data_IF_945750012580
#
_entry.id   IF_945750012580
#
_cell.length_a   1.000
_cell.length_b   1.000
_cell.length_c   1.000
_cell.angle_alpha   90.00
_cell.angle_beta   90.00
_cell.angle_gamma   90.00
#
_symmetry.space_group_name_H-M   'P 1'
#
loop_
_entity.id
_entity.type
_entity.pdbx_description
1 polymer ?
#
# COMPACT_ATOMS: atom_id res chain seq x y z
N UNK A 1 -25.46 -11.23 13.59
CA UNK A 1 -25.20 -11.82 12.62
C UNK A 1 -23.73 -12.44 12.32
N UNK A 2 -23.95 -13.84 11.19
CA UNK A 2 -23.00 -14.25 10.85
C UNK A 2 -21.68 -13.11 9.78
N UNK A 3 -20.61 -12.99 10.07
CA UNK A 3 -19.27 -12.28 9.15
C UNK A 3 -19.53 -13.34 7.65
N UNK A 4 -19.79 -12.00 6.77
CA UNK A 4 -19.49 -12.42 5.53
C UNK A 4 -18.43 -12.38 4.91
N UNK A 5 -17.78 -11.38 5.02
CA UNK A 5 -16.09 -10.94 4.60
C UNK A 5 -15.33 -10.65 5.23
N UNK A 6 -13.70 -10.41 4.59
CA UNK A 6 -13.20 -9.53 5.49
C UNK A 6 -12.56 -8.46 3.98
N UNK A 7 -12.24 -7.45 5.15
CA UNK A 7 -11.62 -6.40 4.19
C UNK A 7 -10.10 -6.19 4.72
N UNK A 8 -8.94 -6.36 3.48
CA UNK A 8 -7.70 -6.10 3.82
C UNK A 8 -7.34 -4.84 3.29
N UNK A 9 -6.23 -4.20 3.63
CA UNK A 9 -5.30 -3.40 3.24
C UNK A 9 -4.29 -3.82 2.48
N UNK A 10 -3.98 -3.41 1.34
CA UNK A 10 -2.56 -3.73 0.40
C UNK A 10 -1.27 -3.62 1.45
N UNK A 11 -1.01 -2.26 1.74
CA UNK A 11 0.29 -2.31 1.98
C UNK A 11 0.48 -2.47 3.65
N UNK A 12 1.69 -3.13 3.88
CA UNK A 12 1.96 -3.62 5.53
C UNK A 12 0.76 -4.60 5.82
N UNK A 13 0.11 -4.91 5.21
CA UNK A 13 -0.98 -5.75 5.40
C UNK A 13 -0.73 -7.10 4.46
N UNK A 14 -0.97 -7.16 3.69
CA UNK A 14 -0.73 -8.45 2.18
C UNK A 14 1.23 -8.23 1.94
N UNK A 15 0.64 -7.19 1.72
CA UNK A 15 2.46 -6.52 0.81
C UNK A 15 3.41 -5.30 1.10
N UNK A 16 4.42 -5.48 0.86
CA UNK A 16 5.89 -4.83 1.56
C UNK A 16 6.65 -4.64 0.42
N UNK A 17 7.12 -3.45 0.90
CA UNK A 17 8.59 -2.79 -0.32
C UNK A 17 10.04 -3.04 -0.02
N UNK A 18 10.60 -4.42 0.39
CA UNK A 18 11.75 -5.13 0.69
C UNK A 18 12.69 -4.12 0.55
N UNK A 19 12.62 -4.16 -1.04
CA UNK A 19 13.80 -3.13 -1.62
C UNK A 19 14.33 -1.62 -1.54
N UNK A 20 13.16 -1.14 -0.94
CA UNK A 20 13.43 0.75 -0.60
C UNK A 20 14.87 1.20 0.38
N UNK A 21 15.43 -0.15 1.06
CA UNK A 21 16.88 0.57 1.85
C UNK A 21 17.87 0.28 0.32
N UNK A 22 17.80 -0.71 -0.61
CA UNK A 22 18.70 -1.03 -1.52
C UNK A 22 18.82 -0.09 -2.29
N UNK A 23 17.45 0.52 -3.04
CA UNK A 23 17.27 1.88 -3.65
C UNK A 23 18.13 2.55 -3.21
N UNK A 24 17.83 2.87 -2.07
CA UNK A 24 18.80 4.32 -1.22
C UNK A 24 20.26 3.87 -1.18
N UNK A 25 20.76 2.71 -1.57
CA UNK A 25 22.05 2.19 -1.12
C UNK A 25 22.74 2.12 -2.13
N UNK A 26 22.39 1.65 -3.78
CA UNK A 26 22.59 1.82 -5.04
C UNK A 26 22.83 2.76 -5.29
N UNK A 27 21.73 4.00 -5.34
CA UNK A 27 21.39 5.42 -5.63
C UNK A 27 22.51 6.30 -5.17
N UNK A 28 22.48 5.96 -3.94
CA UNK A 28 23.90 6.92 -3.44
C UNK A 28 25.49 6.67 -3.36
N UNK A 29 25.51 5.48 -3.75
CA UNK A 29 26.83 4.77 -4.43
C UNK A 29 27.02 5.22 -6.20
N UNK A 30 25.60 5.37 -6.97
CA UNK A 30 25.82 6.09 -8.46
C UNK A 30 26.21 7.78 -8.12
N UNK A 31 26.23 8.01 -6.90
CA UNK A 31 25.90 9.40 -6.68
C UNK A 31 27.92 9.89 -5.96
N UNK A 32 28.54 8.63 -5.82
CA UNK A 32 29.41 8.86 -4.70
C UNK A 32 29.50 9.20 -3.75
N UNK A 33 28.08 8.58 -3.11
CA UNK A 33 28.16 9.24 -1.57
C UNK A 33 27.58 7.43 -0.98
N UNK A 34 28.21 7.56 0.10
CA UNK A 34 28.52 6.18 1.35
C UNK A 34 27.68 6.20 1.69
N UNK A 35 26.55 5.21 1.50
CA UNK A 35 25.59 4.62 2.48
C UNK A 35 25.57 3.59 3.24
N UNK A 36 25.88 3.25 4.62
CA UNK A 36 25.85 1.95 5.04
C UNK A 36 24.05 1.08 4.90
N UNK A 37 23.87 -0.07 4.56
CA UNK A 37 22.77 -0.64 4.74
C UNK A 37 21.98 -0.50 5.90
N UNK A 38 22.45 -0.84 7.18
CA UNK A 38 21.73 -0.19 8.28
C UNK A 38 21.05 1.10 8.49
N UNK A 39 21.70 2.07 8.14
CA UNK A 39 21.47 3.46 7.68
C UNK A 39 20.35 3.73 6.62
N UNK A 40 20.96 2.93 5.44
CA UNK A 40 19.88 3.23 4.93
C UNK A 40 17.91 2.60 5.06
N UNK A 41 18.50 1.48 5.78
CA UNK A 41 16.87 0.74 6.42
C UNK A 41 16.51 1.56 7.65
N UNK A 42 17.50 2.71 8.41
CA UNK A 42 16.78 3.38 9.19
C UNK A 42 15.91 4.80 8.81
N UNK A 43 16.99 5.39 7.58
CA UNK A 43 16.10 6.69 6.70
C UNK A 43 14.92 6.20 6.19
N UNK A 44 14.69 5.11 5.51
CA UNK A 44 13.85 4.61 4.83
C UNK A 44 12.57 4.24 5.78
N UNK A 45 12.71 3.92 7.19
CA UNK A 45 11.87 3.50 8.36
C UNK A 45 11.27 4.56 8.50
N UNK A 46 12.26 5.55 9.00
CA UNK A 46 11.98 7.02 9.52
C UNK A 46 10.48 7.58 8.77
N UNK A 47 11.39 7.59 7.03
CA UNK A 47 10.08 8.79 6.11
C UNK A 47 8.63 7.54 5.91
N UNK A 48 9.01 6.28 5.69
CA UNK A 48 8.14 5.74 5.52
C UNK A 48 6.75 5.70 7.01
N UNK A 49 7.42 6.01 8.09
CA UNK A 49 6.51 5.98 9.55
C UNK A 49 6.12 8.00 9.53
N UNK A 50 7.25 8.38 8.77
CA UNK A 50 6.21 10.10 8.59
C UNK A 50 5.24 9.75 7.81
N UNK A 51 5.61 9.40 6.38
CA UNK A 51 4.46 8.90 5.46
C UNK A 51 2.44 8.71 5.91
N UNK A 52 3.01 8.43 6.99
CA UNK A 52 1.68 7.76 7.47
C UNK A 52 1.26 8.19 8.78
N UNK A 53 1.50 9.82 8.99
CA UNK A 53 0.94 10.67 9.75
C UNK A 53 -0.13 11.11 9.24
N UNK A 54 -1.55 11.46 9.76
CA UNK A 54 -2.51 12.02 9.07
C UNK A 54 -2.36 13.08 8.73
N UNK A 55 -1.49 14.18 9.04
CA UNK A 55 -1.43 15.29 7.94
C UNK A 55 -0.71 14.68 6.68
N UNK A 56 0.21 14.06 6.96
CA UNK A 56 0.80 13.58 5.34
C UNK A 56 -0.28 12.76 4.03
N UNK A 57 -1.36 11.86 5.16
CA UNK A 57 -2.10 11.35 4.44
C UNK A 57 -3.33 12.30 4.06
N UNK A 58 -4.13 13.74 5.22
CA UNK A 58 -4.75 14.42 4.57
C UNK A 58 -4.65 15.39 3.66
N UNK A 59 -3.10 15.48 2.75
CA UNK A 59 -2.93 15.71 1.45
C UNK A 59 -3.40 15.23 0.55
N UNK A 60 -4.24 13.82 0.21
CA UNK A 60 -5.22 13.43 -0.31
C UNK A 60 -4.06 12.84 -2.11
N UNK A 61 -3.02 11.83 -1.40
CA UNK A 61 -1.85 11.30 -2.05
C UNK A 61 -2.52 10.33 -2.75
N UNK A 62 -3.71 9.52 -2.29
CA UNK A 62 -3.51 8.40 -2.88
C UNK A 62 -4.84 8.87 -4.01
N UNK A 63 -5.47 9.61 -4.44
CA UNK A 63 -6.99 9.85 -5.09
C UNK A 63 -6.33 10.50 -6.59
N UNK A 64 -4.94 10.66 -6.82
CA UNK A 64 -4.71 10.89 -8.49
C UNK A 64 -2.85 10.21 -8.25
N UNK A 65 -2.68 9.42 -9.33
CA UNK A 65 -1.10 9.20 -9.96
C UNK A 65 -0.55 10.80 -9.54
N UNK A 66 -0.69 11.86 -10.02
CA UNK A 66 -0.19 13.79 -10.01
C UNK A 66 -0.46 13.51 -8.50
N UNK A 67 -1.08 13.27 -7.53
CA UNK A 67 -0.97 13.68 -6.08
C UNK A 67 0.07 12.71 -5.07
N UNK A 68 0.27 11.73 -5.80
CA UNK A 68 0.89 10.42 -4.94
C UNK A 68 2.36 11.40 -5.66
N UNK A 69 2.36 11.44 -6.96
CA UNK A 69 3.64 11.74 -7.32
C UNK A 69 4.20 12.97 -6.82
N UNK A 70 3.68 13.66 -6.47
CA UNK A 70 4.28 15.39 -6.18
C UNK A 70 4.35 14.91 -4.32
N UNK A 71 3.18 14.40 -3.71
CA UNK A 71 3.11 14.46 -2.07
C UNK A 71 4.38 13.21 -1.78
N UNK A 72 4.29 11.83 -2.28
CA UNK A 72 6.13 10.94 -1.96
C UNK A 72 6.91 11.56 -2.27
N UNK A 73 7.42 12.84 -3.37
CA UNK A 73 8.47 12.90 -4.11
C UNK A 73 9.00 14.18 -3.25
N UNK A 74 7.80 15.31 -2.46
CA UNK A 74 8.28 15.83 -1.42
C UNK A 74 8.50 15.49 -0.30
N UNK A 75 8.06 14.24 0.53
CA UNK A 75 8.11 13.74 1.30
C UNK A 75 9.88 13.33 1.37
N UNK A 76 10.23 12.38 0.57
CA UNK A 76 11.52 11.96 0.04
C UNK A 76 12.38 13.17 -0.27
N UNK A 77 12.41 13.90 -0.57
CA UNK A 77 12.89 15.45 -0.87
C UNK A 77 13.91 15.75 0.63
N UNK A 78 13.45 14.99 1.99
CA UNK A 78 14.14 15.13 3.03
C UNK A 78 15.47 14.64 2.89
N UNK A 79 15.58 13.68 2.57
CA UNK A 79 16.64 12.44 2.28
C UNK A 79 17.49 12.97 1.75
N UNK A 80 17.59 13.81 0.33
CA UNK A 80 18.45 14.50 -0.98
C UNK A 80 19.14 15.05 -0.16
N UNK A 81 19.12 16.02 1.63
CA UNK A 81 20.63 16.08 2.05
C UNK A 81 21.26 15.59 2.74
N UNK A 82 20.98 14.15 2.35
CA UNK A 82 21.75 12.90 2.74
C UNK A 82 22.37 12.20 1.51
N UNK A 83 21.53 11.79 0.62
CA UNK A 83 21.47 11.62 -0.76
C UNK A 83 21.02 12.51 -2.03
N UNK A 84 21.53 13.35 -2.56
CA UNK A 84 21.25 14.25 -3.92
C UNK A 84 20.20 13.46 -4.62
N UNK A 85 19.10 13.41 -5.27
CA UNK A 85 18.30 13.10 -6.06
C UNK A 85 17.40 11.84 -5.46
N UNK A 86 17.97 11.20 -4.21
CA UNK A 86 17.48 9.75 -4.50
C UNK A 86 15.92 9.79 -3.96
N UNK A 87 15.03 11.21 -3.62
CA UNK A 87 13.74 11.81 -3.73
C UNK A 87 13.10 10.59 -5.02
N UNK A 88 13.52 11.33 -6.49
CA UNK A 88 13.24 10.53 -7.49
C UNK A 88 13.21 9.12 -7.80
N UNK A 89 14.43 8.41 -7.38
CA UNK A 89 14.59 7.20 -7.01
C UNK A 89 13.52 6.62 -5.92
N UNK A 90 13.77 6.87 -5.67
CA UNK A 90 12.28 6.31 -4.12
C UNK A 90 11.34 5.93 -5.31
N UNK A 91 10.90 7.24 -5.37
CA UNK A 91 9.49 7.22 -6.00
C UNK A 91 9.47 6.27 -6.99
N UNK A 92 10.19 6.74 -8.36
CA UNK A 92 10.06 5.56 -9.79
C UNK A 92 10.32 4.03 -9.09
N UNK A 93 11.05 3.56 -8.20
CA UNK A 93 11.78 2.28 -7.96
C UNK A 93 10.84 1.80 -6.69
N UNK A 94 10.55 2.13 -5.33
CA UNK A 94 9.54 1.84 -4.22
C UNK A 94 8.33 2.35 -4.30
N UNK A 95 7.78 3.40 -5.11
CA UNK A 95 6.34 3.69 -5.40
C UNK A 95 5.42 3.16 -6.44
N UNK A 96 6.32 2.10 -7.39
CA UNK A 96 5.15 1.20 -8.28
C UNK A 96 5.00 0.39 -7.19
N UNK A 97 3.76 0.25 -8.13
CA UNK A 97 2.77 -0.98 -6.82
C UNK A 97 3.49 -2.39 -7.47
N UNK A 98 4.21 -2.99 -8.39
CA UNK A 98 4.68 -3.96 -9.19
C UNK A 98 6.05 -3.99 -8.58
N UNK A 99 6.78 -3.18 -7.76
CA UNK A 99 7.47 -3.69 -7.03
C UNK A 99 7.27 -4.26 -5.76
N UNK A 100 6.29 -4.13 -5.38
CA UNK A 100 5.91 -4.97 -3.69
C UNK A 100 5.72 -6.45 -4.00
N UNK A 101 6.24 -7.02 -2.84
CA UNK A 101 5.58 -8.64 -2.79
C UNK A 101 5.43 -9.00 -1.61
N UNK A 102 4.51 -9.84 -1.78
CA UNK A 102 3.44 -10.32 -1.05
C UNK A 102 4.09 -10.85 0.18
N UNK A 103 3.43 -10.57 1.70
CA UNK A 103 4.15 -11.24 2.69
C UNK A 103 4.11 -13.01 2.86
N UNK A 104 5.26 -13.63 3.11
CA UNK A 104 5.35 -14.94 2.86
C UNK A 104 4.09 -15.82 3.68
N UNK A 105 3.15 -15.50 4.47
CA UNK A 105 1.82 -15.55 4.83
C UNK A 105 0.67 -15.63 4.21
N UNK A 106 0.89 -14.13 3.61
CA UNK A 106 -0.20 -13.56 2.92
C UNK A 106 -1.54 -14.75 2.08
N UNK A 107 -0.93 -15.58 1.27
CA UNK A 107 -1.18 -16.81 0.41
C UNK A 107 -1.99 -17.47 1.17
N UNK A 108 -1.59 -17.93 2.19
CA UNK A 108 -2.33 -18.70 3.21
C UNK A 108 -3.40 -18.76 4.04
N UNK A 109 -3.26 -16.80 4.72
CA UNK A 109 -4.37 -15.88 5.54
C UNK A 109 -5.23 -16.10 4.30
N UNK A 110 -5.43 -16.01 2.95
CA UNK A 110 -6.39 -15.18 2.28
C UNK A 110 -6.81 -16.81 1.84
N UNK A 111 -6.36 -17.64 1.41
CA UNK A 111 -7.13 -19.57 1.63
C UNK A 111 -7.55 -19.64 2.58
N UNK A 112 -7.42 -19.18 3.59
CA UNK A 112 -8.07 -19.71 5.15
C UNK A 112 -9.47 -18.74 5.22
N UNK A 113 -9.39 -17.39 5.05
CA UNK A 113 -10.38 -16.88 4.75
C UNK A 113 -11.63 -17.59 4.00
N UNK A 114 -11.18 -17.62 2.71
CA UNK A 114 -12.07 -18.51 1.85
C UNK A 114 -12.35 -19.88 2.44
N UNK A 115 -11.48 -20.33 2.84
CA UNK A 115 -12.03 -21.99 3.35
C UNK A 115 -13.32 -21.94 4.50
N UNK A 116 -12.76 -20.56 4.80
CA UNK A 116 -14.35 -20.53 6.14
C UNK A 116 -15.60 -19.83 5.33
N UNK A 117 -15.77 -19.72 3.75
CA UNK A 117 -16.96 -19.46 3.24
C UNK A 117 -16.78 -17.89 3.06
N UNK A 118 -15.80 -17.10 3.58
CA UNK A 118 -15.81 -15.65 3.32
C UNK A 118 -15.35 -15.12 2.50
N UNK A 119 -15.82 -14.11 1.91
CA UNK A 119 -15.46 -13.42 0.88
C UNK A 119 -14.14 -12.59 1.46
N UNK A 120 -13.08 -12.11 0.39
CA UNK A 120 -11.80 -11.40 0.37
C UNK A 120 -12.10 -10.35 -0.66
N UNK A 121 -11.72 -9.18 0.54
CA UNK A 121 -11.89 -7.62 -0.41
C UNK A 121 -10.49 -7.31 -0.13
N UNK A 122 -10.07 -6.18 -1.33
CA UNK A 122 -8.87 -5.62 -1.09
C UNK A 122 -9.58 -3.64 -0.77
N UNK A 123 -8.86 -3.18 -0.06
CA UNK A 123 -9.28 -1.54 0.27
C UNK A 123 -7.93 -1.26 0.71
N UNK A 124 -7.40 -0.02 -0.59
CA UNK A 124 -5.96 0.41 -0.67
C UNK A 124 -6.51 2.02 -0.88
N UNK A 125 -5.72 2.99 0.16
CA UNK A 125 -5.43 4.32 -0.68
C UNK A 125 -4.00 3.80 -1.76
N UNK A 126 -4.22 4.27 -2.49
CA UNK A 126 -3.49 3.57 -3.94
C UNK A 126 -3.76 4.78 -5.13
N UNK A 127 -2.74 4.92 -6.02
CA UNK A 127 -2.99 6.04 -6.82
C UNK A 127 -3.55 4.95 -8.06
N UNK A 128 -3.58 3.72 -8.56
CA UNK A 128 -3.30 2.98 -9.55
C UNK A 128 -3.64 1.30 -9.08
N UNK A 129 -4.66 0.82 -10.34
CA UNK A 129 -5.00 -0.35 -10.54
C UNK A 129 -3.98 -1.69 -9.62
N UNK A 130 -4.64 -2.60 -8.54
CA UNK A 130 -3.45 -3.41 -7.75
C UNK A 130 -3.83 -4.81 -8.51
N UNK A 131 -5.16 -5.27 -9.48
CA UNK A 131 -5.29 -6.18 -10.13
C UNK A 131 -4.05 -6.82 -11.25
N UNK A 132 -3.34 -5.90 -11.63
CA UNK A 132 -2.22 -6.50 -12.13
C UNK A 132 -0.83 -7.43 -11.10
N UNK A 133 -0.93 -6.44 -10.28
CA UNK A 133 0.16 -7.02 -8.94
C UNK A 133 -0.41 -8.38 -8.42
N UNK A 134 -1.21 -8.32 -8.25
CA UNK A 134 -2.14 -9.69 -7.41
C UNK A 134 -1.74 -10.60 -8.86
N UNK A 135 -1.99 -10.44 -10.06
CA UNK A 135 -2.14 -11.29 -10.89
C UNK A 135 -0.72 -11.71 -11.21
N UNK A 136 0.28 -10.86 -11.08
CA UNK A 136 1.87 -11.28 -11.33
C UNK A 136 2.13 -12.25 -9.88
N UNK A 137 1.61 -12.26 -8.50
CA UNK A 137 1.58 -13.07 -7.83
C UNK A 137 0.87 -14.10 -7.89
N UNK A 138 0.12 -14.57 -8.85
CA UNK A 138 -0.98 -15.36 -8.49
C UNK A 138 -1.94 -15.20 -7.64
N UNK A 139 -1.92 -14.10 -7.06
CA UNK A 139 -3.25 -14.13 -5.73
C UNK A 139 -4.76 -13.32 -5.93
N UNK A 140 -4.34 -12.99 -7.52
CA UNK A 140 -6.01 -12.58 -8.32
C UNK A 140 -7.08 -13.09 -7.71
N UNK A 141 -6.89 -14.49 -7.98
CA UNK A 141 -8.21 -16.11 -7.57
C UNK A 141 -8.07 -15.91 -6.14
N UNK A 142 -7.87 -15.49 -5.39
CA UNK A 142 -8.42 -15.67 -4.31
C UNK A 142 -8.52 -14.10 -3.76
N UNK A 143 -9.47 -13.04 -4.07
CA UNK A 143 -9.51 -12.35 -3.91
C UNK A 143 -11.06 -11.74 -5.32
N UNK A 144 -11.96 -11.08 -4.59
CA UNK A 144 -13.51 -11.03 -5.03
C UNK A 144 -13.61 -9.75 -5.23
N UNK A 145 -12.93 -8.76 -4.60
CA UNK A 145 -13.15 -7.03 -5.17
C UNK A 145 -11.93 -6.49 -4.32
N UNK A 146 -11.86 -5.37 -5.48
CA UNK A 146 -10.83 -4.89 -5.35
C UNK A 146 -11.62 -2.92 -5.30
N UNK A 147 -10.74 -1.85 -4.15
CA UNK A 147 -11.46 -1.43 -3.93
C UNK A 147 -10.19 -0.20 -3.68
N UNK A 148 -9.94 0.77 -5.14
CA UNK A 148 -8.91 2.20 -4.73
C UNK A 148 -9.38 3.10 -4.81
N UNK A 149 -8.76 4.17 -3.76
CA UNK A 149 -8.89 5.00 -3.69
C UNK A 149 -8.91 6.09 -4.26
N UNK A 150 -8.28 5.96 -5.11
CA UNK A 150 -8.68 6.87 -6.77
C UNK A 150 -9.70 6.66 -7.25
N UNK A 151 -10.19 5.54 -7.68
CA UNK A 151 -11.40 4.99 -8.24
C UNK A 151 -12.81 5.57 -7.55
N UNK A 152 -12.55 5.40 -6.05
CA UNK A 152 -13.80 6.15 -5.10
C UNK A 152 -13.53 7.16 -5.57
N UNK A 153 -12.95 8.09 -4.92
CA UNK A 153 -12.53 9.47 -5.10
C UNK A 153 -12.66 10.10 -3.29
N UNK A 154 -12.29 8.85 -2.15
CA UNK A 154 -12.26 8.63 -1.15
C UNK A 154 -11.16 7.66 -0.43
N UNK A 155 -10.66 8.49 0.95
CA UNK A 155 -9.35 7.48 1.28
C UNK A 155 -9.51 7.04 2.24
N UNK A 156 -9.22 5.79 3.22
CA UNK A 156 -8.95 5.87 4.36
C UNK A 156 -8.92 6.61 5.08
N UNK A 157 -9.37 7.00 5.87
CA UNK A 157 -10.37 6.80 6.78
C UNK A 157 -11.75 7.03 6.74
N UNK A 158 -11.87 7.36 5.69
CA UNK A 158 -13.19 7.43 5.14
C UNK A 158 -14.05 6.83 4.77
N UNK A 159 -15.40 6.75 5.70
CA UNK A 159 -16.55 5.93 5.65
C UNK A 159 -17.13 5.20 4.05
N UNK A 160 -16.70 6.28 2.96
CA UNK A 160 -16.98 5.75 1.39
C UNK A 160 -16.59 4.86 1.40
N UNK A 161 -15.18 4.89 1.56
CA UNK A 161 -14.32 3.73 0.89
C UNK A 161 -14.89 2.37 1.52
N UNK A 162 -14.94 2.08 2.76
CA UNK A 162 -15.25 1.25 2.98
C UNK A 162 -16.65 0.25 2.50
N UNK A 163 -17.86 1.62 2.50
CA UNK A 163 -18.91 1.50 1.82
C UNK A 163 -18.92 0.97 0.34
N UNK A 164 -18.44 1.35 -0.28
CA UNK A 164 -17.91 0.96 -1.42
C UNK A 164 -17.12 -0.27 -1.47
N UNK A 165 -16.31 -0.75 -0.73
CA UNK A 165 -15.97 -2.21 -0.72
C UNK A 165 -16.76 -3.36 -0.27
N UNK A 166 -17.36 -2.79 0.66
CA UNK A 166 -18.85 -3.44 1.26
C UNK A 166 -19.76 -3.59 -0.06
N UNK A 167 -20.01 -3.26 -0.81
CA UNK A 167 -21.46 -3.12 -1.89
C UNK A 167 -20.99 -4.07 -2.91
N UNK A 168 -19.14 -3.90 -3.43
CA UNK A 168 -18.69 -5.21 -4.14
C UNK A 168 -18.67 -6.52 -3.74
N UNK A 169 -18.68 -6.59 -2.86
CA UNK A 169 -18.70 -7.60 -1.85
C UNK A 169 -20.71 -8.37 -2.38
N UNK A 170 -21.17 -7.80 -2.50
CA UNK A 170 -22.64 -8.48 -2.80
C UNK A 170 -23.38 -8.19 -1.35
N UNK A 171 -24.56 -6.98 -1.30
CA UNK A 171 -25.44 -7.22 -0.76
C UNK A 171 -25.12 -7.21 0.85
N UNK A 172 -23.99 -6.73 1.31
CA UNK A 172 -23.33 -6.51 2.76
C UNK A 172 -24.27 -5.58 2.88
N UNK A 173 -25.50 -5.14 3.62
CA UNK A 173 -26.11 -4.07 3.94
C UNK A 173 -25.34 -3.31 5.41
N UNK A 174 -23.99 -2.92 5.11
CA UNK A 174 -23.88 -1.95 5.81
C UNK A 174 -21.93 -2.80 6.57
N UNK A 175 -21.14 -2.30 7.43
CA UNK A 175 -20.34 -2.74 7.75
C UNK A 175 -20.52 -3.89 8.75
N UNK A 176 -21.49 -4.46 9.46
CA UNK A 176 -21.90 -4.65 10.58
C UNK A 176 -21.63 -6.46 9.89
N UNK A 177 -21.33 -6.88 9.13
CA UNK A 177 -20.81 -8.32 8.63
C UNK A 177 -19.68 -8.59 7.86
N UNK A 178 -18.71 -7.23 8.05
CA UNK A 178 -17.43 -7.31 7.22
C UNK A 178 -16.65 -6.97 8.48
N UNK A 179 -15.42 -7.75 8.62
CA UNK A 179 -14.14 -7.00 9.37
C UNK A 179 -12.88 -6.87 8.11
N UNK A 180 -12.23 -5.42 8.60
CA UNK A 180 -11.34 -4.79 8.02
C UNK A 180 -9.89 -4.74 8.41
N UNK A 181 -8.70 -5.35 8.19
CA UNK A 181 -7.92 -5.61 8.92
C UNK A 181 -7.44 -4.29 7.84
N UNK A 182 -6.75 -2.94 8.80
CA UNK A 182 -5.81 -1.56 8.52
C UNK A 182 -5.10 -2.05 9.33
N UNK A 183 -3.87 -1.62 8.90
CA UNK A 183 -2.34 -1.49 10.13
C UNK A 183 -3.20 -0.05 10.37
N UNK A 184 -2.57 -0.16 11.96
CA UNK A 184 -2.70 1.10 12.69
C UNK A 184 -1.75 2.47 12.53
#
# INVERSE_FOLDING_TARGET
MPLRAVLFDWGDTLFHAPHAPEVIVDFARSCGVSVSEPRAREMWDEIWTMGKTMEEIAKGRDLSPEAHRRVWTDLFARLDRVVPGVSGALYERVMNPQSWVPFADTRATLEAVRRRGLKVGVVSNVPADLRPVFAQHKLDRLVDSYTHSYEVGAEKPDPAIFLAAAKLLGDVRGLDRVVALIPS
#
